data_IF_532603080359
#
_entry.id   IF_532603080359
#
_cell.length_a   1.000
_cell.length_b   1.000
_cell.length_c   1.000
_cell.angle_alpha   90.00
_cell.angle_beta   90.00
_cell.angle_gamma   90.00
#
_symmetry.space_group_name_H-M   'P 1'
#
loop_
_entity.id
_entity.type
_entity.pdbx_description
1 polymer ?
#
# COMPACT_ATOMS: atom_id res chain seq x y z
N UNK A 1 7.94 11.31 20.07
CA UNK A 1 9.35 11.95 18.89
C UNK A 1 9.52 13.17 18.01
N UNK A 2 10.31 14.07 18.91
CA UNK A 2 10.25 15.39 18.33
C UNK A 2 10.98 15.38 16.90
N UNK A 3 11.52 13.96 16.42
CA UNK A 3 12.27 14.20 14.86
C UNK A 3 11.32 13.85 13.76
N UNK A 4 10.02 13.63 14.64
CA UNK A 4 8.49 13.22 13.35
C UNK A 4 8.25 15.03 13.27
N UNK A 5 7.95 14.66 12.06
CA UNK A 5 7.43 16.54 11.56
C UNK A 5 6.00 16.57 11.14
N UNK A 6 5.60 15.15 10.37
CA UNK A 6 3.85 14.75 9.90
C UNK A 6 4.19 13.44 10.35
N UNK A 7 3.10 12.98 10.94
CA UNK A 7 2.24 11.76 11.05
C UNK A 7 0.92 11.75 10.37
N UNK A 8 0.75 10.52 9.21
CA UNK A 8 -0.74 10.13 9.24
C UNK A 8 -0.66 8.96 9.32
N UNK A 9 -1.82 8.32 9.88
CA UNK A 9 -2.12 6.51 9.72
C UNK A 9 -3.45 6.04 8.86
N UNK A 10 -3.30 5.40 8.06
CA UNK A 10 -4.22 4.80 7.03
C UNK A 10 -4.40 2.85 7.45
N UNK A 11 -5.09 2.73 6.89
CA UNK A 11 -5.71 1.09 6.69
C UNK A 11 -4.93 0.90 5.26
N UNK A 12 -3.44 -0.30 5.57
CA UNK A 12 -3.18 -1.15 4.30
C UNK A 12 -4.45 -2.03 4.38
N UNK A 13 -4.66 -2.62 3.08
CA UNK A 13 -5.10 -4.32 2.72
C UNK A 13 -4.32 -5.21 3.51
N UNK A 14 -5.13 -5.92 4.04
CA UNK A 14 -4.60 -7.12 5.04
C UNK A 14 -5.50 -8.63 4.95
N UNK A 15 -4.64 -9.88 4.22
CA UNK A 15 -5.93 -10.59 3.74
C UNK A 15 -6.40 -11.99 4.79
N UNK A 16 -6.24 -11.26 6.11
CA UNK A 16 -6.96 -11.51 7.70
C UNK A 16 -7.48 -11.02 8.20
N UNK A 17 -7.49 -9.42 8.35
CA UNK A 17 -7.87 -8.34 9.33
C UNK A 17 -8.87 -7.83 8.46
N UNK A 18 -8.23 -8.20 6.74
CA UNK A 18 -9.54 -6.77 5.79
C UNK A 18 -8.44 -5.89 5.67
N UNK A 19 -8.09 -4.79 6.70
CA UNK A 19 -7.26 -3.79 6.99
C UNK A 19 -6.16 -3.74 8.23
N UNK A 20 -5.30 -3.28 8.18
CA UNK A 20 -3.99 -3.21 9.42
C UNK A 20 -3.80 -1.39 9.14
N UNK A 21 -3.62 -0.87 10.63
CA UNK A 21 -3.21 0.12 10.65
C UNK A 21 -1.73 0.52 10.01
N UNK A 22 -1.19 1.71 9.02
CA UNK A 22 0.27 1.71 8.90
C UNK A 22 0.37 3.12 9.01
N UNK A 23 1.12 3.51 9.07
CA UNK A 23 1.90 5.06 9.60
C UNK A 23 2.76 5.47 8.62
N UNK A 24 2.02 6.22 7.76
CA UNK A 24 3.10 7.31 7.02
C UNK A 24 3.91 8.78 7.99
N UNK A 25 5.11 8.83 7.53
CA UNK A 25 5.73 9.91 8.47
C UNK A 25 6.75 10.76 7.73
N UNK A 26 6.73 11.99 7.53
CA UNK A 26 7.64 12.96 7.34
C UNK A 26 8.56 13.14 8.81
N UNK A 27 9.53 12.97 8.11
CA UNK A 27 10.66 13.56 9.52
C UNK A 27 10.90 15.12 9.26
N UNK A 28 11.78 15.44 10.18
CA UNK A 28 12.40 16.54 9.87
C UNK A 28 13.83 16.25 9.01
N UNK A 29 13.79 17.42 8.71
CA UNK A 29 15.28 17.21 7.69
C UNK A 29 17.00 17.14 8.46
N UNK A 30 17.24 15.85 7.90
CA UNK A 30 18.22 15.83 8.38
C UNK A 30 18.70 14.61 9.83
N UNK A 31 16.86 14.15 10.01
CA UNK A 31 16.69 13.16 10.90
C UNK A 31 16.85 12.06 10.44
N UNK A 32 18.29 11.14 11.27
CA UNK A 32 18.40 10.10 11.06
C UNK A 32 17.87 8.86 12.41
N UNK A 33 16.34 9.39 12.38
CA UNK A 33 15.13 8.58 12.94
C UNK A 33 14.79 7.49 11.65
N UNK A 34 14.56 5.80 12.34
CA UNK A 34 14.58 5.41 11.58
C UNK A 34 13.10 4.53 11.82
N UNK A 35 12.55 3.75 10.56
CA UNK A 35 11.40 3.14 11.26
C UNK A 35 11.00 2.22 11.94
N UNK A 36 12.39 1.42 12.61
CA UNK A 36 11.97 0.55 13.23
C UNK A 36 11.84 1.11 14.57
N UNK A 37 12.90 2.66 14.79
CA UNK A 37 12.24 3.21 16.42
C UNK A 37 11.13 4.08 16.12
N UNK A 38 10.48 4.06 15.32
CA UNK A 38 9.21 4.64 15.30
C UNK A 38 8.64 3.99 15.65
N UNK A 39 8.31 2.70 15.15
CA UNK A 39 7.42 1.29 15.62
C UNK A 39 7.64 1.04 16.96
N UNK A 40 8.83 0.84 17.16
CA UNK A 40 9.16 0.25 18.56
C UNK A 40 8.44 1.79 20.25
N UNK A 41 8.68 2.47 19.37
CA UNK A 41 7.67 4.11 20.29
C UNK A 41 6.51 3.73 20.14
N UNK A 42 6.07 3.63 19.35
CA UNK A 42 4.52 2.94 19.03
C UNK A 42 4.21 2.30 19.68
N UNK A 43 4.86 0.81 20.00
CA UNK A 43 4.42 -0.42 20.35
C UNK A 43 4.78 -0.22 22.05
N UNK A 44 5.12 0.88 22.71
CA UNK A 44 5.67 1.09 24.13
C UNK A 44 4.54 2.15 23.96
N UNK A 45 4.07 3.04 23.58
CA UNK A 45 3.02 4.20 23.88
C UNK A 45 1.82 4.06 23.50
N UNK A 46 1.42 3.20 22.79
CA UNK A 46 -0.11 2.65 22.43
C UNK A 46 -0.76 1.74 23.37
N UNK A 47 -1.54 1.70 23.73
CA UNK A 47 -2.07 0.38 24.55
C UNK A 47 -2.71 -0.56 24.09
N UNK A 48 -3.49 0.09 22.77
CA UNK A 48 -4.62 -0.65 22.14
C UNK A 48 -3.63 -1.71 21.39
N UNK A 49 -3.69 -2.94 21.55
CA UNK A 49 -2.62 -3.59 20.59
C UNK A 49 -2.94 -3.23 19.49
N UNK A 50 -3.80 -3.89 18.62
CA UNK A 50 -4.98 -3.52 17.24
C UNK A 50 -4.97 -2.32 16.80
N UNK A 51 -4.53 -1.22 17.40
CA UNK A 51 -3.58 0.05 17.29
C UNK A 51 -2.98 0.08 16.48
N UNK A 52 -1.27 -0.28 17.37
CA UNK A 52 -0.12 -0.58 16.37
C UNK A 52 0.11 -0.26 15.11
N UNK A 53 0.45 0.58 14.46
CA UNK A 53 0.67 0.74 13.12
C UNK A 53 1.28 -0.84 12.76
N UNK A 54 1.13 -1.57 11.64
CA UNK A 54 1.79 -3.19 11.34
C UNK A 54 3.11 -2.41 10.56
N UNK A 55 3.14 -1.35 10.08
CA UNK A 55 4.35 -1.02 9.61
C UNK A 55 4.57 0.69 9.31
N UNK A 56 5.67 1.19 9.46
CA UNK A 56 5.82 2.76 9.62
C UNK A 56 6.61 2.63 7.89
N UNK A 57 5.92 3.97 7.47
CA UNK A 57 6.32 4.08 5.96
C UNK A 57 7.19 5.87 6.15
N UNK A 58 8.47 5.78 5.99
CA UNK A 58 9.06 6.78 5.81
C UNK A 58 8.88 7.33 4.24
N UNK A 59 8.32 8.83 4.02
CA UNK A 59 8.24 9.89 2.98
C UNK A 59 8.69 10.93 3.26
N UNK A 60 9.48 11.51 1.94
CA UNK A 60 9.87 12.97 2.32
C UNK A 60 8.66 13.93 2.08
N UNK A 61 7.65 13.82 1.73
CA UNK A 61 6.38 14.52 2.05
C UNK A 61 5.27 13.88 1.80
N UNK A 62 4.86 14.34 3.54
CA UNK A 62 2.92 13.78 3.51
C UNK A 62 2.39 14.34 2.55
N UNK A 63 1.31 13.80 1.50
CA UNK A 63 0.57 14.51 0.59
C UNK A 63 -0.58 15.64 1.46
N UNK A 64 -0.73 16.69 0.49
CA UNK A 64 -1.65 17.35 1.31
C UNK A 64 -2.70 18.03 0.23
N UNK A 65 -3.69 18.50 0.39
CA UNK A 65 -4.77 19.32 -0.24
C UNK A 65 -4.40 20.41 -0.63
N UNK A 66 -4.81 21.18 -2.06
CA UNK A 66 -4.58 22.33 -1.92
C UNK A 66 -4.86 23.63 -0.55
N UNK A 67 -5.24 22.83 0.05
CA UNK A 67 -5.78 23.87 1.43
C UNK A 67 -4.71 23.22 2.81
N UNK A 68 -3.92 22.46 1.98
CA UNK A 68 -3.04 22.23 3.00
C UNK A 68 -3.23 20.95 3.97
N UNK A 69 -4.18 20.54 3.82
CA UNK A 69 -4.69 19.44 5.00
C UNK A 69 -4.02 17.92 4.36
N UNK A 70 -3.97 16.98 5.44
CA UNK A 70 -3.53 15.67 4.98
C UNK A 70 -4.41 15.21 3.53
N UNK A 71 -4.24 14.64 2.44
CA UNK A 71 -4.54 14.46 1.95
C UNK A 71 -4.78 12.23 2.03
N UNK A 72 -5.23 12.03 2.86
CA UNK A 72 -5.07 10.62 3.40
C UNK A 72 -5.47 9.50 1.82
N UNK A 73 -6.37 9.75 1.09
CA UNK A 73 -6.79 9.08 0.15
C UNK A 73 -5.35 8.38 -0.78
N UNK A 74 -4.45 9.70 -1.24
CA UNK A 74 -3.48 9.65 -1.55
C UNK A 74 -1.97 8.58 -0.65
N UNK A 75 -2.42 8.43 0.71
CA UNK A 75 -1.53 7.44 1.61
C UNK A 75 -2.22 6.64 1.29
N UNK A 76 -3.58 6.27 1.25
CA UNK A 76 -4.04 5.00 1.66
C UNK A 76 -4.13 4.27 -0.30
N UNK A 77 -4.14 4.84 -0.97
CA UNK A 77 -3.75 4.65 -2.58
C UNK A 77 -2.04 3.77 -2.64
N UNK A 78 -1.26 4.77 -2.14
CA UNK A 78 0.20 3.88 -1.75
C UNK A 78 0.35 3.18 -1.14
N UNK A 79 -0.58 2.78 0.05
CA UNK A 79 -0.45 1.37 0.63
C UNK A 79 -1.00 0.61 0.04
N UNK A 80 -2.34 0.52 -0.57
CA UNK A 80 -2.58 -0.96 -1.85
C UNK A 80 -1.79 -0.96 -2.88
N UNK A 81 -1.12 0.23 -3.21
CA UNK A 81 -0.07 0.04 -4.23
C UNK A 81 1.02 -0.76 -3.53
N UNK A 82 1.51 -0.72 -3.14
CA UNK A 82 2.68 -1.31 -2.00
C UNK A 82 2.39 -2.92 -1.76
N UNK A 83 1.04 -2.95 -0.90
CA UNK A 83 0.56 -4.32 -0.46
C UNK A 83 0.44 -5.21 -2.05
N UNK A 84 -0.26 -4.74 -2.76
CA UNK A 84 -0.22 -5.66 -3.92
C UNK A 84 0.78 -5.52 -4.90
N UNK A 85 1.80 -4.67 -4.96
CA UNK A 85 3.07 -4.90 -5.75
C UNK A 85 3.45 -6.34 -5.24
N UNK A 86 3.73 -6.43 -4.03
CA UNK A 86 4.49 -7.08 -2.85
C UNK A 86 3.51 -8.47 -3.51
N UNK A 87 2.29 -8.70 -3.59
CA UNK A 87 1.69 -10.07 -3.48
C UNK A 87 2.20 -10.98 -5.02
N UNK A 88 1.81 -9.86 -6.20
CA UNK A 88 1.67 -10.12 -7.68
C UNK A 88 3.43 -10.10 -7.87
N UNK A 89 4.45 -9.99 -6.78
CA UNK A 89 5.56 -10.58 -6.97
C UNK A 89 5.60 -12.11 -7.41
N UNK A 90 3.77 -13.08 -6.83
CA UNK A 90 4.23 -14.39 -6.79
C UNK A 90 3.80 -14.73 -8.30
N UNK A 91 3.57 -14.07 -8.73
CA UNK A 91 3.72 -14.53 -10.35
C UNK A 91 4.62 -14.80 -11.25
N UNK A 92 5.70 -14.58 -10.46
CA UNK A 92 7.12 -14.82 -10.78
C UNK A 92 7.25 -14.64 -12.58
N UNK A 93 7.72 -15.81 -13.13
CA UNK A 93 7.59 -16.50 -14.49
C UNK A 93 6.77 -15.86 -15.70
N UNK A 94 5.11 -16.23 -15.16
CA UNK A 94 4.16 -15.77 -15.55
C UNK A 94 4.28 -14.06 -16.33
N UNK A 95 5.34 -13.72 -16.02
CA UNK A 95 4.84 -12.14 -16.61
C UNK A 95 6.49 -11.30 -16.73
N UNK A 96 6.37 -10.62 -17.48
CA UNK A 96 7.71 -10.01 -17.81
C UNK A 96 7.50 -8.78 -16.96
N UNK A 97 6.70 -7.91 -16.66
CA UNK A 97 6.11 -6.91 -16.42
C UNK A 97 5.36 -6.64 -15.23
N UNK A 98 5.06 -6.37 -14.41
CA UNK A 98 3.51 -5.58 -13.58
C UNK A 98 4.30 -4.65 -13.14
N UNK A 99 2.92 -3.98 -13.22
CA UNK A 99 2.60 -2.25 -13.02
C UNK A 99 1.54 -2.32 -12.39
N UNK A 100 1.49 -1.90 -10.62
CA UNK A 100 0.39 -1.13 -10.20
C UNK A 100 0.19 -0.21 -9.35
N UNK A 101 -0.99 0.50 -10.39
CA UNK A 101 -1.83 1.66 -10.49
C UNK A 101 -2.63 1.84 -9.44
N UNK A 102 -2.90 2.75 -8.40
CA UNK A 102 -4.04 3.11 -7.58
C UNK A 102 -4.62 4.43 -7.68
N UNK A 103 -5.99 4.70 -7.87
CA UNK A 103 -6.77 5.73 -7.90
C UNK A 103 -7.71 5.76 -7.39
N UNK A 104 -8.74 6.79 -7.07
CA UNK A 104 -10.04 7.26 -7.00
C UNK A 104 -10.13 6.46 -8.03
N UNK A 105 -11.74 5.99 -7.69
CA UNK A 105 -12.56 5.43 -8.74
C UNK A 105 -13.99 5.93 -8.09
N UNK A 106 -15.14 5.98 -9.31
CA UNK A 106 -16.59 7.06 -8.80
C UNK A 106 -16.91 5.86 -8.59
N UNK A 107 -17.45 4.53 -8.46
CA UNK A 107 -18.38 3.85 -8.50
C UNK A 107 -17.87 2.76 -6.69
N UNK A 108 -16.41 2.45 -6.44
CA UNK A 108 -15.58 2.08 -5.74
C UNK A 108 -14.76 2.64 -4.88
N UNK A 109 -15.02 4.03 -4.59
CA UNK A 109 -13.98 5.02 -4.01
C UNK A 109 -12.56 4.76 -4.52
N UNK A 110 -12.06 3.69 -4.77
CA UNK A 110 -10.81 3.18 -4.91
C UNK A 110 -10.64 2.08 -5.76
N UNK A 111 -9.66 2.01 -7.05
CA UNK A 111 -9.26 1.02 -8.13
C UNK A 111 -8.02 1.00 -7.75
N UNK A 112 -7.54 -0.58 -7.92
CA UNK A 112 -6.06 -0.84 -7.97
C UNK A 112 -6.17 -1.47 -9.72
N UNK A 113 -5.34 -0.66 -10.57
CA UNK A 113 -5.22 -1.25 -11.91
C UNK A 113 -3.98 -2.61 -11.73
N UNK A 114 -3.62 -3.31 -12.44
CA UNK A 114 -2.97 -3.68 -12.80
C UNK A 114 -2.58 -4.02 -14.57
N UNK A 115 -1.22 -3.26 -14.48
CA UNK A 115 -1.03 -3.22 -16.24
C UNK A 115 0.28 -4.33 -16.35
N UNK A 116 0.27 -5.45 -16.68
CA UNK A 116 0.74 -6.70 -16.95
C UNK A 116 1.14 -7.23 -18.42
N UNK A 117 2.44 -7.22 -18.96
CA UNK A 117 3.48 -7.90 -19.67
C UNK A 117 3.07 -8.90 -19.78
N UNK A 118 2.42 -10.31 -20.34
CA UNK A 118 2.70 -11.65 -20.21
C UNK A 118 3.98 -12.02 -20.51
N UNK A 119 4.19 -13.29 -19.91
CA UNK A 119 5.61 -13.85 -20.32
C UNK A 119 5.70 -15.05 -21.81
N UNK A 120 6.46 -14.81 -22.92
CA UNK A 120 6.26 -15.40 -23.82
C UNK A 120 5.54 -16.91 -24.15
N UNK A 121 4.46 -17.09 -24.67
CA UNK A 121 3.62 -18.22 -24.27
C UNK A 121 2.61 -18.05 -23.35
N UNK A 122 2.65 -17.41 -23.03
CA UNK A 122 2.01 -17.45 -21.56
C UNK A 122 0.42 -16.78 -21.78
N UNK A 123 -0.75 -17.49 -21.75
CA UNK A 123 -2.54 -17.30 -21.92
C UNK A 123 -2.62 -16.16 -20.82
N UNK A 124 -2.84 -15.01 -21.54
CA UNK A 124 -3.75 -13.90 -20.09
C UNK A 124 -4.73 -14.77 -19.34
N UNK A 125 -5.72 -15.24 -19.78
CA UNK A 125 -6.54 -16.07 -18.56
C UNK A 125 -5.91 -17.10 -17.48
N UNK A 126 -4.60 -17.51 -17.31
CA UNK A 126 -3.59 -18.05 -17.02
C UNK A 126 -3.09 -16.91 -15.94
N UNK A 127 -2.74 -16.04 -16.31
CA UNK A 127 -2.60 -14.79 -15.46
C UNK A 127 -3.86 -14.29 -14.23
N UNK A 128 -4.92 -13.78 -15.12
CA UNK A 128 -5.66 -13.91 -14.16
C UNK A 128 -6.40 -14.39 -13.24
N UNK A 129 -6.32 -15.69 -13.66
CA UNK A 129 -6.97 -17.00 -12.35
C UNK A 129 -5.77 -16.89 -11.27
N UNK A 130 -4.60 -16.63 -11.39
CA UNK A 130 -3.60 -16.49 -10.50
C UNK A 130 -3.66 -15.65 -9.89
N UNK A 131 -3.70 -14.24 -10.57
CA UNK A 131 -4.22 -13.18 -9.50
C UNK A 131 -5.49 -13.06 -8.69
N UNK A 132 -6.56 -14.07 -9.23
CA UNK A 132 -7.73 -13.54 -8.50
C UNK A 132 -7.27 -14.94 -7.21
N UNK A 133 -6.45 -15.71 -6.83
CA UNK A 133 -6.23 -16.48 -6.26
C UNK A 133 -5.35 -15.87 -5.28
N UNK A 134 -4.10 -15.31 -5.78
CA UNK A 134 -3.00 -14.70 -4.67
C UNK A 134 -4.17 -13.36 -3.82
N UNK A 135 -5.09 -13.04 -4.42
CA UNK A 135 -5.95 -11.54 -4.11
C UNK A 135 -7.32 -11.82 -3.69
N UNK A 136 -7.49 -13.19 -3.54
CA UNK A 136 -8.77 -13.92 -2.96
C UNK A 136 -9.25 -13.35 -1.68
N UNK A 137 -8.78 -13.33 -0.91
CA UNK A 137 -8.64 -12.77 0.66
C UNK A 137 -8.62 -11.49 0.66
N UNK A 138 -8.33 -10.48 -0.06
CA UNK A 138 -8.41 -9.28 -0.62
C UNK A 138 -9.74 -8.22 -0.99
N UNK A 139 -10.03 -6.87 -0.34
CA UNK A 139 -11.76 -7.01 -0.90
C UNK A 139 -11.44 -5.42 -1.76
N UNK A 140 -10.38 -4.58 -2.38
CA UNK A 140 -10.01 -3.46 -2.81
C UNK A 140 -10.07 -3.95 -4.05
N UNK A 141 -11.30 -3.27 -5.11
CA UNK A 141 -10.80 -3.72 -6.29
C UNK A 141 -10.07 -3.30 -7.11
N UNK A 142 -10.28 -4.48 -8.13
CA UNK A 142 -9.10 -4.06 -8.85
C UNK A 142 -9.75 -4.89 -10.47
N UNK A 143 -9.01 -4.32 -11.24
CA UNK A 143 -9.12 -4.77 -12.77
C UNK A 143 -7.51 -4.95 -13.49
N UNK A 144 -7.37 -5.54 -14.68
CA UNK A 144 -6.23 -6.53 -15.47
C UNK A 144 -6.18 -5.63 -16.44
N UNK A 145 -5.35 -4.85 -16.95
CA UNK A 145 -4.84 -4.57 -18.39
C UNK A 145 -3.69 -5.10 -18.87
N UNK A 146 -3.67 -5.62 -20.14
CA UNK A 146 -2.68 -6.73 -20.47
C UNK A 146 -2.15 -5.58 -21.96
N UNK A 147 -0.83 -5.51 -21.97
CA UNK A 147 -0.24 -4.85 -23.09
C UNK A 147 1.19 -5.39 -23.55
#
# INVERSE_FOLDING_TARGET
LPQVKVVASVGKPDPHAGEVPVAYVELVEGSGLTEEAILEHAKQTIGERAAVPKEIIVVDKIPLTPVGKIFKPALRWDAIRRTYSQELTSLGGLVQRVEVQVGEDKVHGTLATFHITPAEGVDPDTIREKIREILARYTVKYEVVFG
#
